data_IF_345270162136
#
_entry.id   IF_345270162136
#
_cell.length_a   1.000
_cell.length_b   1.000
_cell.length_c   1.000
_cell.angle_alpha   90.00
_cell.angle_beta   90.00
_cell.angle_gamma   90.00
#
_symmetry.space_group_name_H-M   'P 1'
#
loop_
_entity.id
_entity.type
_entity.pdbx_description
1 polymer ?
#
# COMPACT_ATOMS: atom_id res chain seq x y z
N UNK A 1 -32.08 -69.54 -46.56
CA UNK A 1 -30.66 -69.27 -47.04
C UNK A 1 -30.39 -68.85 -48.59
N UNK A 2 -29.38 -68.26 -48.01
CA UNK A 2 -28.23 -67.54 -49.38
C UNK A 2 -29.07 -66.22 -50.52
N UNK A 3 -28.26 -65.03 -50.60
CA UNK A 3 -27.14 -64.70 -50.61
C UNK A 3 -27.23 -63.23 -51.80
N UNK A 4 -27.60 -62.15 -51.30
CA UNK A 4 -26.42 -61.37 -52.40
C UNK A 4 -26.90 -61.11 -53.81
N UNK A 5 -26.73 -59.50 -54.38
CA UNK A 5 -26.14 -58.87 -54.21
C UNK A 5 -26.50 -57.04 -54.65
N UNK A 6 -26.56 -56.44 -54.27
CA UNK A 6 -27.17 -55.26 -54.40
C UNK A 6 -25.65 -54.11 -54.54
N UNK A 7 -24.99 -53.46 -55.34
CA UNK A 7 -23.68 -52.89 -55.00
C UNK A 7 -24.14 -51.37 -54.74
N UNK A 8 -23.66 -50.82 -53.59
CA UNK A 8 -24.06 -49.06 -53.65
C UNK A 8 -22.60 -48.57 -53.52
N UNK A 9 -22.22 -47.73 -53.98
CA UNK A 9 -21.22 -46.86 -54.34
C UNK A 9 -20.74 -46.02 -52.91
N UNK A 10 -19.86 -46.53 -52.27
CA UNK A 10 -19.36 -45.64 -51.24
C UNK A 10 -18.39 -44.51 -51.89
N UNK A 11 -19.23 -42.82 -51.75
CA UNK A 11 -19.04 -41.93 -51.89
C UNK A 11 -18.29 -41.47 -50.64
N UNK A 12 -16.87 -40.97 -50.32
CA UNK A 12 -16.31 -40.98 -49.48
C UNK A 12 -15.90 -39.52 -49.62
N UNK A 13 -16.29 -38.57 -49.12
CA UNK A 13 -15.41 -37.49 -49.36
C UNK A 13 -15.22 -37.11 -47.80
N UNK A 14 -13.67 -36.23 -48.06
CA UNK A 14 -12.85 -36.23 -47.28
C UNK A 14 -13.40 -34.72 -46.75
N UNK A 15 -14.03 -34.68 -45.72
CA UNK A 15 -14.15 -33.37 -45.29
C UNK A 15 -13.14 -32.92 -44.28
N UNK A 16 -11.82 -32.36 -44.19
CA UNK A 16 -10.63 -31.85 -43.78
C UNK A 16 -11.30 -30.75 -43.10
N UNK A 17 -11.97 -31.24 -41.62
CA UNK A 17 -12.01 -30.34 -40.81
C UNK A 17 -10.66 -29.83 -40.21
N UNK A 18 -10.23 -28.39 -40.22
CA UNK A 18 -9.65 -27.74 -39.11
C UNK A 18 -9.94 -27.37 -38.10
N UNK A 19 -9.36 -28.35 -37.24
CA UNK A 19 -9.66 -28.35 -35.70
C UNK A 19 -8.45 -27.18 -35.55
N UNK A 20 -9.14 -25.99 -35.07
CA UNK A 20 -8.67 -24.70 -34.42
C UNK A 20 -8.20 -25.40 -32.73
N UNK A 21 -7.02 -25.40 -32.63
CA UNK A 21 -6.97 -25.88 -30.98
C UNK A 21 -6.54 -24.51 -30.35
N UNK A 22 -8.07 -24.13 -29.39
CA UNK A 22 -7.94 -23.42 -28.81
C UNK A 22 -6.86 -23.27 -27.88
N UNK A 23 -5.63 -22.93 -27.83
CA UNK A 23 -4.51 -22.51 -27.04
C UNK A 23 -4.98 -21.81 -25.65
N UNK A 24 -5.88 -23.09 -24.38
CA UNK A 24 -5.95 -22.23 -23.25
C UNK A 24 -5.03 -21.04 -22.38
N UNK A 25 -4.69 -20.03 -22.84
CA UNK A 25 -4.35 -19.19 -22.14
C UNK A 25 -4.04 -19.24 -20.67
N UNK A 26 -2.52 -19.91 -19.89
CA UNK A 26 -2.17 -20.42 -18.66
C UNK A 26 -2.82 -19.12 -17.79
N UNK A 27 -4.01 -19.64 -17.25
CA UNK A 27 -4.43 -18.51 -16.36
C UNK A 27 -3.59 -18.73 -15.04
N UNK A 28 -3.01 -18.36 -14.08
CA UNK A 28 -1.85 -17.95 -13.83
C UNK A 28 -3.00 -17.52 -12.40
N UNK A 29 -3.29 -18.18 -11.24
CA UNK A 29 -4.21 -17.66 -10.22
C UNK A 29 -3.51 -16.49 -9.89
N UNK A 30 -3.98 -15.10 -10.01
CA UNK A 30 -4.01 -13.83 -9.00
C UNK A 30 -4.86 -13.56 -7.94
N UNK A 31 -3.93 -14.11 -6.54
CA UNK A 31 -4.51 -13.42 -5.36
C UNK A 31 -4.85 -12.17 -5.28
N UNK A 32 -5.70 -12.06 -5.07
CA UNK A 32 -6.19 -10.52 -5.10
C UNK A 32 -6.67 -10.68 -3.51
N UNK A 33 -5.79 -9.35 -2.54
CA UNK A 33 -5.65 -9.56 -1.18
C UNK A 33 -6.69 -8.49 -0.90
N UNK A 34 -7.92 -8.12 -0.51
CA UNK A 34 -9.02 -7.49 0.20
C UNK A 34 -8.08 -6.65 1.54
N UNK A 35 -7.11 -5.84 1.56
CA UNK A 35 -6.59 -4.91 2.65
C UNK A 35 -7.44 -4.49 3.13
N UNK A 36 -9.02 -3.86 2.23
CA UNK A 36 -9.78 -3.08 3.09
C UNK A 36 -10.68 -3.60 3.77
N UNK A 37 -11.50 -4.92 3.51
CA UNK A 37 -11.96 -5.77 4.51
C UNK A 37 -11.21 -6.13 5.61
N UNK A 38 -10.18 -6.80 5.32
CA UNK A 38 -9.19 -7.06 6.59
C UNK A 38 -8.12 -5.92 7.19
N UNK A 39 -8.70 -4.73 7.31
CA UNK A 39 -7.99 -3.67 8.10
C UNK A 39 -9.53 -3.08 8.66
N UNK A 40 -10.68 -3.38 8.05
CA UNK A 40 -12.11 -2.51 8.80
C UNK A 40 -11.89 -1.94 9.98
N UNK A 41 -12.12 -3.17 10.68
CA UNK A 41 -12.21 -3.13 12.23
C UNK A 41 -11.27 -1.97 12.96
N UNK A 42 -9.61 -2.52 12.51
CA UNK A 42 -8.52 -1.88 13.05
C UNK A 42 -8.28 -0.20 12.69
N UNK A 43 -8.97 0.16 11.43
CA UNK A 43 -9.50 1.50 10.86
C UNK A 43 -10.36 2.14 11.80
N UNK A 44 -11.56 1.59 11.73
CA UNK A 44 -12.97 2.05 12.55
C UNK A 44 -12.62 2.00 13.98
N UNK A 45 -11.60 1.72 14.50
CA UNK A 45 -11.68 1.67 15.69
C UNK A 45 -10.45 2.91 16.06
N UNK A 46 -9.32 3.00 15.32
CA UNK A 46 -8.55 4.06 15.19
C UNK A 46 -9.82 5.63 15.13
N UNK A 47 -10.51 5.41 13.86
CA UNK A 47 -11.46 6.53 14.01
C UNK A 47 -12.35 6.79 14.93
N UNK A 48 -12.51 6.17 15.98
CA UNK A 48 -13.39 5.96 17.49
C UNK A 48 -12.73 6.84 18.64
N UNK A 49 -11.69 6.37 18.43
CA UNK A 49 -10.55 6.98 19.00
C UNK A 49 -10.01 8.54 18.97
N UNK A 50 -9.97 8.38 17.95
CA UNK A 50 -9.68 10.18 16.97
C UNK A 50 -10.88 10.97 17.53
N UNK A 51 -12.25 10.46 17.25
CA UNK A 51 -13.30 10.95 17.53
C UNK A 51 -13.29 12.27 18.71
N UNK A 52 -12.77 11.29 19.60
CA UNK A 52 -12.64 11.83 21.00
C UNK A 52 -11.50 12.84 21.52
N UNK A 53 -10.67 12.93 20.58
CA UNK A 53 -9.18 13.93 20.71
C UNK A 53 -10.30 15.46 20.63
N UNK A 54 -9.66 16.24 21.65
CA UNK A 54 -9.84 17.64 21.18
C UNK A 54 -8.67 18.12 20.02
N UNK A 55 -9.02 19.07 19.24
CA UNK A 55 -8.24 19.53 18.11
C UNK A 55 -7.24 20.31 19.07
N UNK A 56 -6.01 20.15 18.29
CA UNK A 56 -5.35 20.83 19.25
C UNK A 56 -4.25 21.71 17.86
N UNK A 57 -4.37 23.26 18.37
CA UNK A 57 -4.11 24.50 17.31
C UNK A 57 -2.47 24.89 17.76
N UNK A 58 -1.51 25.46 16.58
CA UNK A 58 -0.66 25.77 16.68
C UNK A 58 -0.46 26.52 17.95
N UNK A 59 -1.28 27.14 17.94
CA UNK A 59 -0.89 28.32 19.38
C UNK A 59 -1.30 27.51 21.22
N UNK A 60 -1.42 26.12 20.76
CA UNK A 60 -1.62 25.60 22.29
C UNK A 60 -0.20 25.24 23.11
N UNK A 61 0.57 25.30 21.81
CA UNK A 61 2.04 24.79 22.29
C UNK A 61 3.12 25.88 21.76
N UNK A 62 3.49 27.19 22.78
CA UNK A 62 4.18 28.29 22.43
C UNK A 62 5.41 27.24 22.05
N UNK A 63 6.37 27.57 20.65
CA UNK A 63 7.80 27.25 20.86
C UNK A 63 8.89 28.38 21.06
N UNK A 64 9.47 28.30 22.09
CA UNK A 64 10.38 29.23 23.03
C UNK A 64 11.60 29.85 21.82
N UNK A 65 11.63 28.60 21.19
CA UNK A 65 12.99 28.66 19.38
C UNK A 65 12.63 29.23 18.85
N UNK A 66 11.11 30.11 18.53
CA UNK A 66 10.79 30.50 17.00
C UNK A 66 10.95 31.96 17.25
N UNK A 67 11.87 32.25 16.26
CA UNK A 67 11.71 33.03 15.61
C UNK A 67 10.78 34.50 15.27
N UNK A 68 9.54 32.97 14.85
CA UNK A 68 8.19 33.94 14.23
C UNK A 68 6.94 33.91 15.36
N UNK A 69 5.94 34.65 14.41
CA UNK A 69 4.79 34.93 15.29
C UNK A 69 4.51 33.84 16.11
N UNK A 70 3.25 33.61 16.78
CA UNK A 70 2.05 32.54 17.21
C UNK A 70 1.40 31.50 16.73
N UNK A 71 1.16 32.31 15.27
CA UNK A 71 0.88 31.15 14.21
C UNK A 71 1.84 30.63 13.07
N UNK A 72 2.67 30.94 13.58
CA UNK A 72 3.99 30.43 12.74
C UNK A 72 4.70 29.09 13.17
N UNK A 73 4.78 28.50 12.37
CA UNK A 73 4.72 26.58 12.43
C UNK A 73 6.19 26.63 12.97
N UNK A 74 7.02 26.01 14.10
CA UNK A 74 8.39 25.82 14.22
C UNK A 74 8.36 24.27 14.64
N UNK A 75 9.45 23.77 14.15
CA UNK A 75 9.68 22.49 14.79
C UNK A 75 11.09 22.33 14.86
N UNK A 76 11.55 21.13 16.36
CA UNK A 76 13.57 21.37 16.18
C UNK A 76 13.42 19.96 15.31
N UNK A 77 14.75 20.27 14.67
CA UNK A 77 15.15 18.90 13.51
C UNK A 77 15.29 17.55 14.76
N UNK A 78 14.80 16.21 14.34
CA UNK A 78 15.03 15.24 15.01
C UNK A 78 16.93 14.33 15.55
N UNK A 79 17.56 15.49 15.11
CA UNK A 79 18.89 14.67 15.14
C UNK A 79 19.52 16.23 16.17
N UNK A 80 19.16 17.06 15.90
CA UNK A 80 19.81 17.84 16.87
C UNK A 80 19.64 18.15 18.17
N UNK A 81 21.02 18.06 19.36
CA UNK A 81 20.96 17.63 20.53
C UNK A 81 22.13 19.22 20.94
N UNK A 82 21.87 19.48 22.14
CA UNK A 82 22.27 20.62 23.17
C UNK A 82 23.57 19.97 23.01
N UNK A 83 24.53 21.00 22.33
CA UNK A 83 26.34 20.61 22.94
C UNK A 83 26.62 20.94 24.35
N UNK A 84 26.56 19.15 24.92
CA UNK A 84 27.01 19.46 26.52
C UNK A 84 28.63 19.91 27.17
N UNK A 85 29.54 20.61 25.77
CA UNK A 85 30.61 21.01 25.82
C UNK A 85 30.57 22.65 26.18
N UNK A 86 29.35 22.90 25.88
CA UNK A 86 29.15 24.47 25.95
C UNK A 86 28.46 24.69 27.16
N UNK A 87 28.45 25.95 27.64
CA UNK A 87 27.78 26.32 29.13
C UNK A 87 26.31 26.60 28.86
N UNK A 88 25.58 26.78 27.47
CA UNK A 88 24.51 26.76 27.21
C UNK A 88 23.94 26.04 26.04
N UNK A 89 24.89 25.17 25.62
CA UNK A 89 24.39 23.87 24.97
C UNK A 89 24.52 24.57 23.35
N UNK A 90 24.77 25.18 22.96
CA UNK A 90 24.73 26.04 21.86
C UNK A 90 26.36 26.54 20.84
N UNK A 91 26.07 25.87 19.78
CA UNK A 91 24.87 25.59 19.20
C UNK A 91 24.98 24.05 18.83
N UNK A 92 23.42 23.52 19.05
CA UNK A 92 23.36 22.39 18.60
C UNK A 92 23.97 21.70 17.84
N UNK A 93 24.65 20.67 18.32
CA UNK A 93 25.29 19.10 17.45
C UNK A 93 24.57 17.97 16.94
N UNK A 94 24.69 17.11 15.68
CA UNK A 94 23.70 16.56 14.92
C UNK A 94 24.28 15.21 15.45
N UNK A 95 23.49 15.03 16.11
CA UNK A 95 23.22 13.00 15.68
C UNK A 95 22.60 12.13 15.73
N UNK A 96 23.39 11.63 14.11
CA UNK A 96 22.63 11.16 13.43
C UNK A 96 21.95 9.62 14.19
N UNK A 97 20.83 9.70 13.45
CA UNK A 97 20.01 9.03 14.04
C UNK A 97 19.70 8.18 15.78
N UNK A 98 19.62 9.38 16.08
CA UNK A 98 19.10 9.31 17.22
C UNK A 98 18.25 10.56 17.70
N UNK A 99 16.94 10.23 17.78
CA UNK A 99 15.87 11.19 18.55
C UNK A 99 16.35 12.30 19.64
N UNK A 100 15.80 13.27 19.45
CA UNK A 100 16.16 14.45 20.83
C UNK A 100 14.71 14.59 20.77
N UNK A 101 14.30 14.13 22.39
CA UNK A 101 13.17 13.75 22.94
C UNK A 101 12.38 15.47 23.41
N UNK A 102 13.40 16.45 23.10
CA UNK A 102 13.10 17.94 23.25
C UNK A 102 11.74 18.40 22.47
#
# INVERSE_FOLDING_TARGET
>A
MKTLALSLLLVLAAASSSTSALAGTPVTPRVSVDVASIDRERILKAAEKALTQAPVSLTAFPAKLSEGGVNDFYSNGDYWWPDSTKPNGLPYIRRDGQTNPE
#
